data_IF_051710578277
#
_entry.id   IF_051710578277
#
_cell.length_a   1.000
_cell.length_b   1.000
_cell.length_c   1.000
_cell.angle_alpha   90.00
_cell.angle_beta   90.00
_cell.angle_gamma   90.00
#
_symmetry.space_group_name_H-M   'P 1'
#
loop_
_entity.id
_entity.type
_entity.pdbx_description
1 polymer ?
#
# COMPACT_ATOMS: atom_id res chain seq x y z
N UNK A 1 -18.92 -4.72 12.49
CA UNK A 1 -17.53 -5.08 12.29
C UNK A 1 -17.48 -5.09 10.54
N UNK A 2 -17.15 -3.88 10.17
CA UNK A 2 -17.18 -3.68 8.70
C UNK A 2 -16.00 -3.88 8.22
N UNK A 3 -15.71 -4.80 7.83
CA UNK A 3 -14.33 -5.38 6.92
C UNK A 3 -15.34 -4.52 5.92
N UNK A 4 -14.73 -3.63 5.65
CA UNK A 4 -14.42 -3.15 3.97
C UNK A 4 -14.19 -4.03 3.07
N UNK A 5 -15.27 -4.59 1.72
CA UNK A 5 -14.42 -5.16 0.73
C UNK A 5 -13.55 -4.64 0.12
N UNK A 6 -12.84 -3.59 0.35
CA UNK A 6 -11.86 -3.04 -0.35
C UNK A 6 -10.32 -3.19 0.50
N UNK A 7 -10.28 -3.67 1.80
CA UNK A 7 -9.14 -3.85 2.50
C UNK A 7 -8.79 -4.73 2.06
N UNK A 8 -7.07 -4.56 1.76
CA UNK A 8 -5.80 -5.76 0.91
C UNK A 8 -5.29 -6.50 2.34
N UNK A 9 -5.51 -7.66 2.46
CA UNK A 9 -4.82 -8.37 3.04
C UNK A 9 -3.75 -9.66 1.91
N UNK A 10 -2.43 -9.28 3.12
CA UNK A 10 -1.70 -10.19 2.53
C UNK A 10 -1.03 -10.61 3.82
N UNK A 11 -0.33 -12.36 2.87
CA UNK A 11 -0.29 -13.34 3.38
C UNK A 11 0.78 -14.42 2.96
N UNK A 12 1.79 -14.71 3.62
CA UNK A 12 2.77 -15.69 2.64
C UNK A 12 1.88 -17.20 2.65
N UNK A 13 2.26 -17.77 1.75
CA UNK A 13 1.93 -19.44 1.84
C UNK A 13 3.04 -19.90 2.66
N UNK A 14 2.89 -21.53 2.93
CA UNK A 14 3.79 -22.25 3.32
C UNK A 14 5.27 -22.25 2.52
N UNK A 15 5.27 -22.31 1.33
CA UNK A 15 5.95 -21.75 0.50
C UNK A 15 6.98 -20.95 0.33
N UNK A 16 6.20 -19.93 1.03
CA UNK A 16 7.17 -18.20 1.38
C UNK A 16 6.80 -17.63 0.18
N UNK A 17 5.59 -18.34 -0.76
CA UNK A 17 5.61 -17.35 -2.01
C UNK A 17 4.33 -16.04 -1.03
N UNK A 18 4.50 -14.89 -1.53
CA UNK A 18 3.87 -13.81 -0.71
C UNK A 18 2.54 -13.24 -2.23
N UNK A 19 1.31 -12.89 -1.10
CA UNK A 19 0.03 -13.15 -1.79
C UNK A 19 -0.85 -12.18 -1.35
N UNK A 20 -1.17 -11.15 -2.42
CA UNK A 20 -2.15 -10.06 -1.79
C UNK A 20 -3.76 -10.47 -2.34
N UNK A 21 -4.76 -9.69 -1.78
CA UNK A 21 -5.67 -9.76 -2.02
C UNK A 21 -6.48 -8.95 -3.26
N UNK A 22 -5.20 -8.20 -3.59
CA UNK A 22 -5.77 -7.15 -4.75
C UNK A 22 -4.87 -7.30 -5.80
N UNK A 23 -5.61 -7.42 -7.55
CA UNK A 23 -5.03 -7.84 -8.35
C UNK A 23 -3.08 -7.21 -8.54
N UNK A 24 -2.08 -8.06 -8.41
CA UNK A 24 -1.03 -7.87 -8.72
C UNK A 24 -0.95 -6.26 -10.14
N UNK A 25 -0.43 -5.81 -10.29
CA UNK A 25 0.19 -4.61 -11.01
C UNK A 25 1.48 -4.52 -11.37
N UNK A 26 1.66 -5.71 -12.39
CA UNK A 26 3.22 -5.81 -12.81
C UNK A 26 3.83 -4.66 -13.23
N UNK A 27 4.55 -4.09 -12.62
CA UNK A 27 5.57 -3.05 -13.69
C UNK A 27 6.68 -3.02 -13.25
N UNK A 28 7.69 -3.53 -11.93
CA UNK A 28 9.37 -3.52 -11.81
C UNK A 28 9.53 -4.78 -11.64
N UNK A 29 9.02 -6.03 -10.72
CA UNK A 29 9.56 -7.37 -10.51
C UNK A 29 8.15 -7.98 -11.60
N UNK A 30 8.70 -9.03 -12.61
CA UNK A 30 8.07 -10.45 -13.02
C UNK A 30 8.07 -11.57 -12.21
N UNK A 31 8.73 -11.74 -10.92
CA UNK A 31 9.23 -12.60 -10.21
C UNK A 31 7.90 -12.77 -8.99
N UNK A 32 6.86 -11.58 -8.65
CA UNK A 32 5.74 -11.44 -8.08
C UNK A 32 5.81 -10.29 -6.55
N UNK A 33 4.80 -10.12 -5.41
CA UNK A 33 4.43 -9.60 -5.13
C UNK A 33 5.44 -9.60 -3.84
N UNK A 34 6.10 -8.87 -3.20
CA UNK A 34 7.08 -9.00 -1.99
C UNK A 34 6.60 -7.56 -0.77
N UNK A 35 7.32 -7.76 0.41
CA UNK A 35 6.94 -6.63 1.40
C UNK A 35 8.03 -7.14 2.25
N UNK A 36 8.46 -6.55 3.32
CA UNK A 36 8.98 -6.48 5.17
C UNK A 36 10.17 -6.43 4.50
N UNK A 37 10.59 -5.88 3.16
CA UNK A 37 12.54 -5.13 3.20
C UNK A 37 12.34 -3.71 2.37
N UNK A 38 13.24 -2.53 2.90
CA UNK A 38 13.42 -1.53 2.06
C UNK A 38 13.74 -1.45 0.57
N UNK A 39 13.52 -2.81 -0.22
CA UNK A 39 13.81 -2.94 -1.48
C UNK A 39 13.07 -2.15 -2.96
N UNK A 40 13.36 -2.98 -4.14
CA UNK A 40 12.58 -2.60 -5.04
C UNK A 40 11.66 -3.51 -4.90
N UNK A 41 11.58 -4.78 -4.77
CA UNK A 41 10.62 -5.86 -4.26
C UNK A 41 8.97 -5.25 -4.04
N UNK A 42 9.27 -4.80 -3.12
CA UNK A 42 7.75 -3.92 -2.57
C UNK A 42 7.02 -3.08 -3.31
N UNK A 43 8.21 -2.45 -4.32
CA UNK A 43 7.16 -1.33 -5.53
C UNK A 43 5.95 -1.55 -6.12
N UNK A 44 5.55 -2.96 -6.45
CA UNK A 44 4.91 -3.40 -7.21
C UNK A 44 3.32 -3.88 -6.40
N UNK A 45 3.81 -3.81 -5.27
CA UNK A 45 3.01 -4.18 -4.18
C UNK A 45 2.26 -2.59 -3.34
N UNK A 46 2.95 -2.33 -3.43
CA UNK A 46 2.73 -0.49 -2.61
C UNK A 46 1.71 0.33 -4.33
N UNK A 47 2.22 0.09 -5.66
CA UNK A 47 1.56 0.28 -6.46
C UNK A 47 -0.19 -0.37 -6.77
N UNK A 48 0.25 -1.52 -6.74
CA UNK A 48 -1.40 -2.29 -6.28
C UNK A 48 -2.31 -1.66 -5.66
N UNK A 49 -1.89 -2.19 -3.90
CA UNK A 49 -2.67 -1.33 -3.06
C UNK A 49 -3.52 0.09 -3.48
N UNK A 50 -2.41 1.20 -3.98
CA UNK A 50 -3.14 2.01 -4.13
C UNK A 50 -3.75 2.57 -5.56
N UNK A 51 -3.77 1.88 -6.55
CA UNK A 51 -4.46 1.47 -7.80
C UNK A 51 -5.71 1.68 -7.16
N UNK A 52 -5.62 -0.18 -6.75
CA UNK A 52 -7.00 -0.38 -5.87
C UNK A 52 -7.91 0.68 -5.16
N UNK A 53 -7.21 1.59 -4.30
CA UNK A 53 -8.24 2.25 -3.87
C UNK A 53 -8.23 4.00 -4.20
N UNK A 54 -7.08 4.09 -5.28
CA UNK A 54 -7.27 5.90 -5.76
C UNK A 54 -6.80 5.24 -7.52
N UNK A 55 -7.13 6.30 -7.97
CA UNK A 55 -6.64 6.31 -9.29
C UNK A 55 -5.14 6.49 -9.61
N UNK A 56 -4.86 5.75 -10.88
CA UNK A 56 -3.45 6.15 -11.11
C UNK A 56 -2.22 6.71 -11.11
N UNK A 57 -3.52 8.12 -11.05
CA UNK A 57 -1.90 9.31 -10.96
C UNK A 57 -1.65 9.61 -9.48
N UNK A 58 -2.49 9.27 -8.51
CA UNK A 58 -2.06 9.10 -7.38
C UNK A 58 -1.40 8.21 -6.88
N UNK A 59 -1.60 6.88 -7.19
CA UNK A 59 -0.84 5.89 -7.04
C UNK A 59 0.05 5.96 -7.54
N UNK A 60 0.80 6.67 -8.95
CA UNK A 60 2.32 6.26 -9.34
C UNK A 60 2.77 8.06 -8.92
N UNK A 61 2.48 8.91 -7.84
CA UNK A 61 2.62 9.63 -7.08
C UNK A 61 3.28 9.95 -6.19
N UNK A 62 2.71 8.26 -5.08
CA UNK A 62 2.60 8.44 -3.71
C UNK A 62 3.33 7.00 -3.48
N UNK A 63 3.09 6.46 -4.59
CA UNK A 63 3.66 4.98 -4.11
C UNK A 63 5.31 4.44 -3.61
N UNK A 64 6.40 5.32 -3.92
CA UNK A 64 7.36 5.18 -3.62
C UNK A 64 7.48 5.98 -2.06
N UNK A 65 6.74 6.61 -1.94
CA UNK A 65 6.54 7.18 -0.15
C UNK A 65 5.64 5.56 0.51
N UNK A 66 4.37 5.52 0.06
CA UNK A 66 3.82 4.72 1.08
C UNK A 66 4.41 3.19 0.91
N UNK A 67 4.87 2.12 -0.16
CA UNK A 67 6.31 1.55 -0.01
C UNK A 67 6.74 1.58 1.60
N UNK A 68 8.16 3.19 1.22
CA UNK A 68 8.69 3.06 2.12
C UNK A 68 8.14 3.21 3.92
N UNK A 69 6.97 3.59 4.24
CA UNK A 69 6.56 3.91 5.19
C UNK A 69 5.34 3.16 5.76
N UNK A 70 4.39 2.15 4.56
CA UNK A 70 3.27 1.71 5.00
C UNK A 70 4.12 0.02 4.52
N UNK A 71 4.50 -0.24 3.62
CA UNK A 71 4.48 -1.31 3.12
C UNK A 71 5.88 -2.06 3.84
N UNK A 72 7.28 -1.11 4.07
CA UNK A 72 8.19 -1.74 4.80
C UNK A 72 8.04 -1.78 5.75
N UNK A 73 6.73 -1.32 6.75
CA UNK A 73 6.19 -1.81 7.96
C UNK A 73 5.59 -2.64 8.12
N UNK A 74 5.07 -3.37 7.24
CA UNK A 74 4.51 -4.45 6.97
C UNK A 74 5.19 -5.68 7.70
N UNK A 75 4.68 -6.41 8.60
CA UNK A 75 5.50 -7.86 9.31
C UNK A 75 5.65 -9.01 8.34
N UNK A 76 6.68 -9.37 8.21
CA UNK A 76 7.24 -10.20 6.87
C UNK A 76 6.04 -11.26 7.31
N UNK A 77 5.20 -11.78 8.01
CA UNK A 77 3.97 -12.63 7.92
C UNK A 77 3.15 -12.51 7.05
N UNK A 78 2.92 -10.85 7.01
CA UNK A 78 1.51 -10.28 6.20
C UNK A 78 0.72 -9.67 6.96
N UNK A 79 -0.03 -9.47 6.69
CA UNK A 79 -1.44 -8.62 7.33
C UNK A 79 -2.44 -7.67 6.63
N UNK A 80 -3.16 -6.20 7.22
CA UNK A 80 -4.08 -6.59 6.61
C UNK A 80 -4.01 -4.84 6.74
N UNK A 81 -3.56 -4.41 5.29
CA UNK A 81 -4.01 -2.99 5.26
C UNK A 81 -5.62 -2.61 4.88
N UNK A 82 -6.03 -1.86 5.96
CA UNK A 82 -7.32 -1.31 5.93
C UNK A 82 -7.47 -0.33 4.93
N UNK A 83 -8.62 -0.06 4.26
CA UNK A 83 -9.10 0.46 2.82
C UNK A 83 -9.42 1.98 3.49
N UNK A 84 -9.46 1.97 4.30
CA UNK A 84 -9.99 3.36 5.35
C UNK A 84 -8.69 4.13 5.84
N UNK A 85 -7.49 3.54 6.59
CA UNK A 85 -6.04 3.82 7.06
C UNK A 85 -5.31 4.00 5.67
N UNK A 86 -5.71 3.57 4.48
CA UNK A 86 -4.86 3.52 3.25
C UNK A 86 -5.29 5.62 2.97
N UNK A 87 -6.67 5.30 2.91
CA UNK A 87 -7.24 6.26 2.38
C UNK A 87 -7.22 7.57 3.07
N UNK A 88 -7.20 7.82 4.55
CA UNK A 88 -6.58 8.57 5.46
C UNK A 88 -5.13 9.01 5.19
N UNK A 89 -4.26 8.01 4.86
CA UNK A 89 -3.14 8.58 4.79
C UNK A 89 -2.56 9.00 2.85
N UNK A 90 -3.29 8.30 2.14
CA UNK A 90 -3.65 9.02 1.18
C UNK A 90 -3.69 10.45 1.09
N UNK A 91 -4.80 10.98 1.64
CA UNK A 91 -5.25 11.96 1.95
C UNK A 91 -4.70 13.17 2.88
N UNK A 92 -3.56 12.91 3.34
CA UNK A 92 -2.48 13.30 4.15
C UNK A 92 -0.97 13.91 3.45
N UNK A 93 -1.52 13.21 2.45
CA UNK A 93 -0.04 12.96 1.61
C UNK A 93 -0.24 13.30 0.41
N UNK A 94 -1.24 13.92 0.31
CA UNK A 94 -1.59 14.74 -1.08
C UNK A 94 -1.38 16.13 -0.94
N UNK A 95 -0.34 16.82 -1.85
CA UNK A 95 -0.11 18.12 -1.48
C UNK A 95 -0.94 19.01 -1.57
N UNK A 96 -1.37 19.89 -0.08
CA UNK A 96 -2.53 20.13 0.52
C UNK A 96 -2.88 21.56 -1.32
N UNK A 97 -3.59 21.06 -2.04
CA UNK A 97 -4.36 22.11 -2.93
C UNK A 97 -5.36 22.71 -1.82
N UNK A 98 -5.28 23.37 -0.83
CA UNK A 98 -5.75 23.97 0.21
C UNK A 98 -6.52 23.26 1.79
N UNK A 99 -5.72 22.51 2.15
CA UNK A 99 -6.36 22.78 3.76
C UNK A 99 -5.06 23.59 4.82
N UNK A 100 -5.47 24.54 5.17
CA UNK A 100 -4.80 25.24 6.40
C UNK A 100 -4.43 24.44 7.57
N UNK A 101 -3.71 24.45 8.15
CA UNK A 101 -2.88 24.85 9.51
C UNK A 101 -4.19 24.58 10.52
N UNK A 102 -3.75 22.85 11.01
CA UNK A 102 -4.25 22.68 12.11
C UNK A 102 -3.06 21.91 12.76
N UNK A 103 -2.10 21.77 13.96
CA UNK A 103 -2.57 22.43 14.75
C UNK A 103 -2.80 21.71 15.61
N UNK A 104 -1.98 21.24 17.18
CA UNK A 104 -2.30 21.09 18.38
C UNK A 104 -1.67 19.54 18.64
N UNK A 105 -1.36 19.20 19.61
CA UNK A 105 -0.73 19.62 20.99
C UNK A 105 0.50 18.92 21.49
#
# INVERSE_FOLDING_TARGET
MTGDREDVVLWRTCDGEAHASVPHAVRHSPTGIEWGYGGSGPADLARSVLLSLTDEETANALYHRFKREVVAAVPEDGGVLRAADVRVWVENERPLAGRGVTGRE
#
